data_IF_023084278438
#
_entry.id   IF_023084278438
#
_cell.length_a   1.000
_cell.length_b   1.000
_cell.length_c   1.000
_cell.angle_alpha   90.00
_cell.angle_beta   90.00
_cell.angle_gamma   90.00
#
_symmetry.space_group_name_H-M   'P 1'
#
loop_
_entity.id
_entity.type
_entity.pdbx_description
1 polymer ?
#
# COMPACT_ATOMS: atom_id res chain seq x y z
N UNK A 1 -65.57 15.37 -14.80
CA UNK A 1 -66.16 16.59 -15.67
C UNK A 1 -64.93 17.43 -15.54
N UNK A 2 -64.18 17.75 -16.02
CA UNK A 2 -63.12 18.84 -16.26
C UNK A 2 -61.82 18.87 -15.19
N UNK A 3 -60.60 18.64 -15.38
CA UNK A 3 -59.44 19.39 -16.03
C UNK A 3 -59.39 20.56 -15.76
N UNK A 4 -57.82 20.35 -15.57
CA UNK A 4 -57.25 21.54 -16.10
C UNK A 4 -55.60 21.81 -14.95
N UNK A 5 -54.33 20.92 -15.27
CA UNK A 5 -53.60 21.43 -15.86
C UNK A 5 -53.06 23.08 -15.79
N UNK A 6 -51.65 23.19 -15.04
CA UNK A 6 -50.75 24.12 -15.40
C UNK A 6 -49.63 23.76 -15.39
N UNK A 7 -48.92 23.67 -16.48
CA UNK A 7 -47.54 24.10 -16.61
C UNK A 7 -46.64 25.15 -16.49
N UNK A 8 -45.79 25.10 -15.97
CA UNK A 8 -45.00 26.02 -15.52
C UNK A 8 -43.45 25.61 -16.21
N UNK A 9 -43.10 26.19 -17.17
CA UNK A 9 -41.90 26.01 -18.19
C UNK A 9 -40.60 26.69 -17.54
N UNK A 10 -39.72 26.53 -17.03
CA UNK A 10 -38.43 27.57 -16.55
C UNK A 10 -36.99 26.85 -17.77
N UNK A 11 -36.80 27.07 -18.93
CA UNK A 11 -35.31 27.50 -19.30
C UNK A 11 -34.28 26.70 -18.49
N UNK A 12 -33.45 25.89 -19.93
CA UNK A 12 -32.67 26.00 -19.86
C UNK A 12 -31.32 27.37 -19.85
N UNK A 13 -30.30 26.72 -19.47
CA UNK A 13 -29.12 27.30 -19.78
C UNK A 13 -28.48 27.04 -18.48
N UNK A 14 -27.07 25.77 -19.08
CA UNK A 14 -26.68 26.09 -20.06
C UNK A 14 -25.40 26.70 -20.19
N UNK A 15 -24.65 26.41 -18.89
CA UNK A 15 -23.14 26.29 -18.22
C UNK A 15 -22.53 25.48 -17.66
N UNK A 16 -21.96 24.62 -17.97
CA UNK A 16 -21.55 23.43 -17.77
C UNK A 16 -19.72 23.77 -18.21
N UNK A 17 -19.01 24.00 -16.85
CA UNK A 17 -17.76 24.40 -16.78
C UNK A 17 -17.08 23.13 -17.45
N UNK A 18 -16.53 23.09 -18.40
CA UNK A 18 -15.73 22.44 -19.60
C UNK A 18 -14.15 22.36 -18.45
N UNK A 19 -14.55 21.58 -17.20
CA UNK A 19 -13.32 21.29 -16.58
C UNK A 19 -12.98 20.11 -17.24
N UNK A 20 -11.60 20.23 -18.27
CA UNK A 20 -11.17 19.04 -18.46
C UNK A 20 -10.54 18.47 -16.65
N UNK A 21 -10.88 17.40 -16.60
CA UNK A 21 -10.37 16.61 -15.44
C UNK A 21 -8.67 16.40 -16.32
N UNK A 22 -7.23 16.39 -15.91
CA UNK A 22 -6.25 16.33 -16.54
C UNK A 22 -6.56 15.22 -15.52
N UNK A 23 -6.64 13.92 -15.65
CA UNK A 23 -6.32 12.58 -14.78
C UNK A 23 -4.66 12.69 -14.87
N UNK A 24 -4.16 13.17 -13.64
CA UNK A 24 -3.32 12.65 -13.10
C UNK A 24 -3.21 11.42 -12.47
N UNK A 25 -2.28 10.58 -13.00
CA UNK A 25 -1.84 9.07 -12.49
C UNK A 25 -1.16 9.77 -11.37
N UNK A 26 -1.22 8.67 -10.02
CA UNK A 26 -0.62 8.76 -9.13
C UNK A 26 0.83 7.59 -9.39
N UNK A 27 1.86 8.24 -9.03
CA UNK A 27 3.15 7.40 -9.02
C UNK A 27 2.69 6.45 -7.83
N UNK A 28 2.80 5.54 -8.75
CA UNK A 28 3.03 4.03 -7.55
C UNK A 28 4.07 3.35 -7.40
N UNK A 29 3.97 3.21 -6.25
CA UNK A 29 5.81 1.61 -6.23
C UNK A 29 5.68 1.17 -6.94
N UNK A 30 6.47 0.55 -8.08
CA UNK A 30 6.38 -0.98 -8.54
C UNK A 30 7.78 -1.78 -8.58
N UNK A 31 7.03 -3.11 -8.14
CA UNK A 31 8.00 -4.19 -7.85
C UNK A 31 8.83 -4.42 -9.21
N UNK A 32 9.97 -4.08 -9.32
CA UNK A 32 11.23 -4.17 -10.44
C UNK A 32 11.20 -5.91 -10.98
N UNK A 33 11.41 -6.53 -11.57
CA UNK A 33 11.93 -7.99 -11.96
C UNK A 33 12.96 -7.99 -11.24
N UNK A 34 12.95 -9.28 -10.50
CA UNK A 34 14.05 -10.09 -9.67
C UNK A 34 15.15 -10.96 -10.70
N UNK A 35 14.76 -10.41 -11.80
CA UNK A 35 15.22 -10.78 -12.86
C UNK A 35 15.87 -10.23 -13.68
N UNK A 36 16.76 -9.09 -13.32
CA UNK A 36 17.96 -8.89 -14.95
C UNK A 36 17.97 -9.29 -15.89
N UNK A 37 17.00 -9.25 -16.68
CA UNK A 37 17.68 -9.88 -18.26
C UNK A 37 18.34 -8.70 -18.72
N UNK A 38 19.50 -8.55 -18.38
CA UNK A 38 20.54 -7.69 -19.10
C UNK A 38 20.56 -7.34 -20.34
N UNK A 39 19.85 -6.63 -20.89
CA UNK A 39 20.05 -5.77 -21.93
C UNK A 39 21.03 -5.69 -22.56
N UNK A 40 21.50 -6.68 -24.16
CA UNK A 40 22.48 -6.05 -24.45
C UNK A 40 23.03 -4.49 -25.04
N UNK A 41 24.22 -4.29 -24.99
CA UNK A 41 24.65 -3.03 -25.10
C UNK A 41 23.63 -2.59 -26.76
N UNK A 42 22.71 -1.48 -26.64
CA UNK A 42 22.26 -0.40 -27.90
C UNK A 42 23.28 -0.10 -28.46
N UNK A 43 23.91 -0.63 -29.84
CA UNK A 43 24.91 -0.12 -30.89
C UNK A 43 25.13 1.06 -31.03
N UNK A 44 25.63 1.81 -30.76
CA UNK A 44 26.10 3.39 -31.42
C UNK A 44 25.50 4.26 -32.09
N UNK A 45 24.15 4.87 -32.02
CA UNK A 45 23.45 5.63 -32.89
C UNK A 45 24.41 7.00 -32.45
N UNK A 46 24.60 7.33 -34.04
CA UNK A 46 25.63 8.82 -34.27
C UNK A 46 24.89 9.86 -33.69
N UNK A 47 25.30 11.07 -32.74
CA UNK A 47 25.03 12.17 -32.04
C UNK A 47 23.88 13.14 -32.66
N UNK A 48 23.18 13.05 -32.44
CA UNK A 48 22.53 14.22 -33.05
C UNK A 48 22.61 15.25 -31.70
N UNK A 49 22.68 16.83 -32.24
CA UNK A 49 22.70 17.92 -31.43
C UNK A 49 22.18 18.16 -30.25
N UNK A 50 22.34 18.56 -29.06
CA UNK A 50 21.05 18.62 -28.12
C UNK A 50 20.05 19.72 -28.26
N UNK A 51 18.61 19.48 -27.99
CA UNK A 51 17.58 20.52 -28.26
C UNK A 51 18.73 21.42 -26.85
N UNK A 52 18.44 22.91 -27.05
CA UNK A 52 18.66 23.86 -26.77
C UNK A 52 17.34 24.17 -26.00
N UNK A 53 17.26 24.56 -24.90
CA UNK A 53 15.97 25.14 -24.26
C UNK A 53 15.17 24.06 -23.03
N UNK A 54 15.53 23.16 -22.23
CA UNK A 54 15.13 22.65 -21.43
C UNK A 54 15.58 23.24 -20.04
N UNK A 55 14.40 24.42 -19.82
CA UNK A 55 13.93 24.97 -18.28
C UNK A 55 14.35 23.43 -17.25
N UNK A 56 14.85 24.08 -15.94
CA UNK A 56 13.75 22.94 -14.72
C UNK A 56 12.39 22.46 -14.96
N UNK A 57 11.78 21.69 -15.56
CA UNK A 57 10.78 21.61 -15.34
C UNK A 57 9.93 21.05 -14.37
N UNK A 58 9.35 21.96 -13.27
CA UNK A 58 9.13 21.96 -12.25
C UNK A 58 8.01 20.56 -12.16
N UNK A 59 8.41 19.87 -11.39
CA UNK A 59 7.76 19.00 -10.97
C UNK A 59 5.80 19.56 -10.98
N UNK A 60 4.69 18.34 -11.80
CA UNK A 60 3.06 19.26 -11.55
C UNK A 60 2.90 18.95 -9.95
N UNK A 61 2.70 19.31 -9.14
CA UNK A 61 1.82 19.23 -7.94
C UNK A 61 1.17 17.78 -8.10
N UNK A 62 1.58 16.87 -7.59
CA UNK A 62 1.07 15.49 -6.87
C UNK A 62 -0.64 15.78 -6.33
N UNK A 63 -1.35 15.14 -6.67
CA UNK A 63 -2.97 15.07 -6.02
C UNK A 63 -2.98 15.62 -4.74
N UNK A 64 -4.46 16.45 -4.85
CA UNK A 64 -5.01 17.49 -3.54
C UNK A 64 -4.94 16.33 -2.58
N UNK A 65 -4.88 15.03 -2.27
CA UNK A 65 -4.56 14.66 -0.83
C UNK A 65 -3.14 14.00 -0.88
N UNK A 66 -2.01 14.06 -1.70
CA UNK A 66 -0.94 14.30 -1.33
C UNK A 66 -0.75 16.09 -0.73
N UNK A 67 -1.16 17.27 -1.09
CA UNK A 67 -1.10 17.82 -0.71
C UNK A 67 -1.80 17.80 0.70
N UNK A 68 -2.60 17.24 0.99
CA UNK A 68 -3.13 16.80 2.69
C UNK A 68 -2.22 16.04 3.44
N UNK A 69 -2.02 14.96 2.69
CA UNK A 69 -0.91 14.39 3.20
C UNK A 69 0.60 14.84 3.92
N UNK A 70 0.61 15.90 2.96
CA UNK A 70 2.09 16.79 3.30
C UNK A 70 1.60 17.55 4.60
N UNK A 71 0.33 18.33 4.23
CA UNK A 71 -0.21 19.27 5.27
C UNK A 71 -0.19 18.31 7.05
N UNK A 72 -0.52 17.33 6.66
CA UNK A 72 -1.05 16.43 8.00
C UNK A 72 0.61 16.01 8.74
N UNK A 73 1.62 15.83 7.86
CA UNK A 73 2.79 15.74 7.81
C UNK A 73 3.70 17.21 9.00
N UNK A 74 3.26 18.16 8.18
CA UNK A 74 3.70 19.33 8.79
C UNK A 74 3.36 19.92 9.94
N UNK A 75 1.99 19.74 10.27
CA UNK A 75 1.24 19.79 11.23
C UNK A 75 1.90 19.27 12.32
N UNK A 76 2.04 17.55 12.10
CA UNK A 76 2.67 16.85 13.37
C UNK A 76 4.29 17.40 13.86
N UNK A 77 4.87 17.45 13.07
CA UNK A 77 6.27 17.90 12.95
C UNK A 77 6.58 19.27 13.94
N UNK A 78 5.78 20.23 13.72
CA UNK A 78 4.78 21.37 14.26
C UNK A 78 4.90 21.30 16.23
N UNK A 79 3.81 20.47 16.14
CA UNK A 79 3.21 19.76 17.79
C UNK A 79 4.60 18.65 17.94
N UNK A 80 5.05 18.08 17.60
CA UNK A 80 6.48 17.16 18.12
C UNK A 80 7.55 18.37 18.65
N UNK A 81 7.85 19.26 17.49
CA UNK A 81 8.67 20.34 18.22
C UNK A 81 8.73 21.19 19.45
N UNK A 82 6.82 21.21 19.56
CA UNK A 82 6.85 21.94 21.13
C UNK A 82 6.33 21.08 21.88
N UNK A 83 6.16 19.60 21.81
CA UNK A 83 6.08 18.78 23.31
C UNK A 83 6.23 16.98 22.81
N UNK A 84 7.65 17.57 23.45
CA UNK A 84 8.85 15.99 22.69
C UNK A 84 8.24 14.46 23.12
N UNK A 85 7.59 14.73 24.34
CA UNK A 85 7.10 13.91 24.95
C UNK A 85 5.42 13.42 24.77
N UNK A 86 4.97 13.68 24.16
CA UNK A 86 3.49 13.50 23.92
C UNK A 86 3.33 12.06 23.29
N UNK A 87 2.35 11.16 24.02
CA UNK A 87 1.93 9.83 23.23
C UNK A 87 1.78 9.82 21.97
N UNK A 88 1.56 10.97 21.43
CA UNK A 88 1.18 10.89 19.71
C UNK A 88 2.87 11.33 18.99
N UNK A 89 3.74 11.14 19.59
CA UNK A 89 5.00 11.14 19.32
C UNK A 89 5.54 11.37 17.63
N UNK A 90 5.83 12.04 16.74
CA UNK A 90 6.23 11.77 15.35
C UNK A 90 7.50 10.88 15.16
N UNK A 91 7.20 9.98 14.48
CA UNK A 91 8.55 9.22 14.58
C UNK A 91 8.90 9.45 12.99
N UNK A 92 10.55 9.77 12.37
CA UNK A 92 10.90 10.43 10.99
C UNK A 92 10.98 9.06 10.39
N UNK A 93 11.10 8.97 8.92
CA UNK A 93 11.72 8.12 8.25
C UNK A 93 12.78 7.64 8.61
N UNK A 94 13.76 8.38 8.62
CA UNK A 94 15.06 7.86 8.59
C UNK A 94 15.10 6.86 10.30
N UNK A 95 14.26 6.95 10.85
CA UNK A 95 13.73 6.18 12.03
C UNK A 95 13.26 4.79 12.03
N UNK A 96 12.09 5.03 10.81
CA UNK A 96 11.53 4.08 10.65
C UNK A 96 12.27 3.25 10.16
N UNK A 97 13.45 4.03 8.57
CA UNK A 97 14.25 2.98 7.63
C UNK A 97 15.02 2.20 8.37
N UNK A 98 15.86 2.80 9.37
CA UNK A 98 16.51 2.07 10.79
C UNK A 98 16.19 0.69 11.10
N UNK A 99 14.57 0.83 11.48
CA UNK A 99 13.57 -0.19 12.10
C UNK A 99 13.64 -1.28 11.05
N UNK A 100 13.63 -0.92 9.95
CA UNK A 100 13.62 -1.77 8.68
C UNK A 100 14.70 -2.40 8.65
N UNK A 101 15.91 -2.17 8.55
CA UNK A 101 17.11 -2.34 8.39
C UNK A 101 17.50 -3.59 9.18
N UNK A 102 17.27 -3.00 10.75
CA UNK A 102 17.61 -4.12 12.38
C UNK A 102 16.46 -4.99 12.31
N UNK A 103 15.19 -4.80 11.72
CA UNK A 103 14.07 -5.65 12.26
C UNK A 103 14.38 -6.60 11.21
N UNK A 104 14.87 -6.87 10.22
CA UNK A 104 14.34 -7.45 9.09
C UNK A 104 14.78 -9.32 9.44
N UNK A 105 14.04 -10.15 8.94
CA UNK A 105 13.49 -11.46 10.18
C UNK A 105 13.45 -11.19 11.27
N UNK A 106 13.15 -10.19 12.25
CA UNK A 106 12.67 -10.35 13.27
C UNK A 106 11.13 -10.69 13.78
N UNK A 107 11.17 -12.05 14.62
CA UNK A 107 10.20 -12.68 15.28
C UNK A 107 9.59 -12.05 16.72
N UNK A 108 8.54 -11.75 16.27
CA UNK A 108 7.66 -11.20 17.51
C UNK A 108 7.27 -12.12 18.51
N UNK A 109 7.61 -12.10 19.31
CA UNK A 109 7.27 -12.57 20.94
C UNK A 109 5.61 -12.87 21.31
N UNK A 110 4.96 -12.88 19.85
CA UNK A 110 3.41 -12.49 19.86
C UNK A 110 2.31 -14.27 18.96
N UNK A 111 1.89 -14.68 19.74
CA UNK A 111 1.19 -15.72 18.56
C UNK A 111 0.31 -15.31 17.99
N UNK A 112 -0.32 -15.35 16.47
CA UNK A 112 -1.16 -15.15 16.09
C UNK A 112 -2.49 -15.73 16.06
N UNK A 113 -3.56 -15.30 16.11
CA UNK A 113 -4.68 -16.44 16.07
C UNK A 113 -4.19 -17.70 15.00
N UNK A 114 -4.91 -18.80 14.64
CA UNK A 114 -5.06 -19.80 13.55
C UNK A 114 -6.38 -19.99 13.23
N UNK A 115 -6.91 -18.29 12.24
CA UNK A 115 -8.21 -18.55 11.60
C UNK A 115 -8.48 -19.06 10.27
N UNK A 116 -8.41 -20.51 9.97
CA UNK A 116 -8.35 -20.60 8.44
C UNK A 116 -9.77 -20.68 7.98
N UNK A 117 -10.90 -21.38 9.32
CA UNK A 117 -12.08 -20.82 9.07
C UNK A 117 -13.03 -19.93 9.82
N UNK A 118 -12.94 -18.50 10.05
CA UNK A 118 -13.12 -18.11 10.88
C UNK A 118 -14.97 -17.98 10.93
N UNK A 119 -15.45 -17.55 12.53
CA UNK A 119 -16.46 -17.36 12.63
C UNK A 119 -17.58 -16.24 11.87
N UNK A 120 -19.01 -16.86 11.62
CA UNK A 120 -19.79 -15.32 10.72
C UNK A 120 -19.42 -13.97 11.08
N UNK A 121 -19.21 -13.54 12.07
CA UNK A 121 -18.88 -12.08 12.73
C UNK A 121 -17.26 -11.67 12.24
N UNK A 122 -16.49 -12.62 12.52
CA UNK A 122 -14.95 -12.55 11.73
C UNK A 122 -15.10 -12.62 10.21
N UNK A 123 -15.47 -13.60 9.18
CA UNK A 123 -15.15 -13.71 8.19
C UNK A 123 -15.49 -12.43 7.33
N UNK A 124 -14.82 -12.07 6.39
CA UNK A 124 -15.00 -11.25 5.11
C UNK A 124 -16.37 -12.12 4.36
N UNK A 125 -17.36 -11.41 4.37
CA UNK A 125 -18.44 -11.76 3.25
C UNK A 125 -18.36 -10.45 2.29
N UNK A 126 -18.81 -11.27 0.89
CA UNK A 126 -18.61 -10.83 -0.06
C UNK A 126 -20.19 -11.18 -1.01
N UNK A 127 -21.38 -11.02 -0.19
CA UNK A 127 -22.82 -11.71 -1.08
C UNK A 127 -23.94 -11.26 -0.63
N UNK A 128 -23.28 -10.12 -1.12
CA UNK A 128 -24.39 -8.65 -1.11
C UNK A 128 -23.80 -7.90 -2.24
N UNK A 129 -24.26 -7.62 -3.31
CA UNK A 129 -23.91 -6.75 -4.39
C UNK A 129 -24.15 -5.13 -3.98
N UNK A 130 -24.58 -5.02 -2.94
CA UNK A 130 -24.89 -4.05 -2.32
C UNK A 130 -23.88 -3.24 -1.33
N UNK A 131 -22.75 -4.46 -1.00
CA UNK A 131 -21.70 -3.90 0.37
C UNK A 131 -20.87 -3.23 0.15
N UNK A 132 -21.25 -1.74 -0.49
CA UNK A 132 -20.02 -0.45 -1.42
C UNK A 132 -20.15 0.06 -0.02
N UNK A 133 -20.20 -0.20 0.84
CA UNK A 133 -19.89 0.76 2.57
C UNK A 133 -18.67 0.67 3.77
N UNK A 134 -18.14 -1.36 3.23
CA UNK A 134 -17.50 -1.49 4.32
C UNK A 134 -16.16 -1.83 3.38
N UNK A 135 -14.57 -0.88 3.63
CA UNK A 135 -13.36 -0.96 3.11
C UNK A 135 -12.81 -2.20 3.45
N UNK A 136 -13.77 -3.57 3.76
CA UNK A 136 -13.74 -4.68 4.12
C UNK A 136 -12.37 -4.79 5.27
N UNK A 137 -12.37 -3.96 5.17
CA UNK A 137 -10.68 -4.10 6.73
C UNK A 137 -9.19 -3.67 5.31
N UNK A 138 -9.81 -2.97 4.59
CA UNK A 138 -8.45 -2.54 3.97
C UNK A 138 -7.90 -0.97 4.55
N UNK A 139 -6.66 -0.79 4.41
CA UNK A 139 -6.01 0.77 5.08
C UNK A 139 -5.31 1.42 3.83
N UNK A 140 -5.01 2.59 3.49
CA UNK A 140 -4.41 3.18 2.87
C UNK A 140 -2.68 3.39 3.72
N UNK A 141 -1.42 2.92 3.15
CA UNK A 141 -0.03 3.14 4.15
C UNK A 141 0.00 4.15 2.79
N UNK A 142 0.66 4.97 3.87
CA UNK A 142 1.55 6.65 3.11
C UNK A 142 2.92 6.49 3.87
N UNK A 143 3.75 6.40 2.65
CA UNK A 143 5.34 6.91 3.09
C UNK A 143 5.77 8.46 2.61
N UNK A 144 5.75 9.76 3.28
CA UNK A 144 6.16 10.80 2.71
C UNK A 144 6.86 11.46 3.37
N UNK A 145 7.61 11.97 2.42
CA UNK A 145 9.34 13.09 2.70
C UNK A 145 8.98 14.38 1.87
N UNK A 146 9.24 15.65 2.86
CA UNK A 146 8.99 16.78 2.00
C UNK A 146 10.65 17.59 2.65
N UNK A 147 11.42 18.26 1.58
CA UNK A 147 12.02 19.46 1.77
C UNK A 147 11.79 20.19 0.80
N UNK A 148 11.27 21.41 0.74
CA UNK A 148 10.79 22.14 0.48
C UNK A 148 12.26 22.56 -0.94
N UNK A 149 11.59 23.32 -2.41
CA UNK A 149 10.41 22.65 -2.87
C UNK A 149 10.02 21.11 -3.02
N UNK A 150 10.60 20.37 -2.78
CA UNK A 150 10.54 19.21 -3.02
C UNK A 150 9.75 18.05 -2.28
N UNK A 151 9.37 17.04 -2.55
CA UNK A 151 8.25 16.36 -2.08
C UNK A 151 8.50 14.66 -2.57
N UNK A 152 8.54 13.41 -1.57
CA UNK A 152 7.80 12.29 -2.36
C UNK A 152 7.14 11.80 -1.45
N UNK A 153 5.89 11.21 -2.28
CA UNK A 153 4.53 10.61 -1.54
C UNK A 153 4.91 8.91 -1.95
N UNK A 154 4.85 8.10 -1.20
CA UNK A 154 4.65 6.51 -2.20
C UNK A 154 3.24 6.37 -1.28
N UNK A 155 2.57 5.31 -1.92
CA UNK A 155 1.33 5.01 -1.27
C UNK A 155 1.08 3.27 -1.60
N UNK A 156 0.55 2.39 -0.68
CA UNK A 156 0.68 1.06 -0.45
C UNK A 156 -1.20 1.39 -0.17
N UNK A 157 -1.17 -0.53 -0.30
CA UNK A 157 -2.62 -0.66 0.52
C UNK A 157 -2.23 -1.55 2.10
N UNK A 158 -2.77 -2.03 3.03
CA UNK A 158 -2.68 -2.60 3.93
C UNK A 158 -3.65 -3.23 4.52
N UNK A 159 -3.91 -4.20 5.92
CA UNK A 159 -4.63 -4.21 6.27
C UNK A 159 -4.43 -4.90 7.93
N UNK A 160 -5.26 -5.12 8.37
CA UNK A 160 -4.90 -4.91 10.35
C UNK A 160 -4.86 -6.32 11.05
N UNK A 161 -4.11 -6.88 11.63
CA UNK A 161 -4.19 -8.21 12.09
C UNK A 161 -4.93 -8.16 13.65
N UNK A 162 -5.21 -9.56 14.50
CA UNK A 162 -5.81 -9.56 15.44
C UNK A 162 -5.10 -10.12 16.13
N UNK A 163 -3.93 -9.43 17.34
CA UNK A 163 -2.94 -9.94 18.05
C UNK A 163 -3.62 -10.14 19.52
N UNK A 164 -3.34 -11.08 20.08
CA UNK A 164 -3.84 -11.23 21.93
C UNK A 164 -3.86 -10.28 22.36
N UNK A 165 -2.78 -9.23 22.38
CA UNK A 165 -2.33 -7.98 23.16
C UNK A 165 -3.41 -6.79 23.32
N UNK A 166 -4.03 -7.33 21.85
CA UNK A 166 -5.15 -6.00 21.55
C UNK A 166 -4.55 -4.77 20.92
N UNK A 167 -3.15 -4.80 20.38
CA UNK A 167 -2.31 -4.31 19.89
C UNK A 167 -2.46 -4.38 18.16
N UNK A 168 -3.20 -3.38 17.44
CA UNK A 168 -3.50 -3.28 16.10
C UNK A 168 -1.88 -3.61 15.53
N UNK A 169 -1.78 -4.42 14.88
CA UNK A 169 -0.57 -4.80 14.04
C UNK A 169 -1.12 -4.79 12.70
N UNK A 170 -0.33 -3.68 11.68
CA UNK A 170 -1.11 -3.30 10.40
C UNK A 170 0.71 -4.22 9.22
N UNK A 171 -0.59 -5.17 8.06
CA UNK A 171 0.74 -5.72 7.22
C UNK A 171 0.10 -4.62 6.04
N UNK A 172 1.62 -4.76 5.31
CA UNK A 172 2.00 -4.12 4.25
C UNK A 172 2.44 -4.41 3.43
N UNK A 173 3.68 -4.07 2.25
CA UNK A 173 4.19 -4.33 1.25
C UNK A 173 5.20 -4.20 1.48
N UNK A 174 6.60 -4.05 1.60
CA UNK A 174 8.39 -3.55 2.27
C UNK A 174 8.44 -1.95 0.79
N UNK A 175 8.11 -2.81 -0.42
CA UNK A 175 8.48 -2.13 -1.45
C UNK A 175 8.29 -0.34 -1.40
N UNK A 176 7.43 0.18 -0.97
CA UNK A 176 6.85 1.42 -1.01
C UNK A 176 7.74 2.19 0.19
N UNK A 177 8.34 1.45 1.22
CA UNK A 177 9.47 1.75 2.16
C UNK A 177 10.50 1.71 1.59
N UNK A 178 10.77 1.29 0.71
CA UNK A 178 12.26 1.19 0.38
C UNK A 178 12.31 2.10 -0.96
N UNK A 179 11.47 2.23 -2.05
CA UNK A 179 11.37 3.14 -3.28
C UNK A 179 11.55 4.48 -2.46
N UNK A 180 11.08 4.98 -1.43
CA UNK A 180 10.93 6.11 -0.92
C UNK A 180 12.64 6.22 -0.17
N UNK A 181 12.87 5.58 0.81
CA UNK A 181 14.48 5.03 1.81
C UNK A 181 15.32 5.38 0.58
N UNK A 182 14.87 5.17 -1.13
CA UNK A 182 16.25 4.95 -1.85
C UNK A 182 15.93 6.57 -2.27
N UNK A 183 14.91 6.82 -2.48
CA UNK A 183 15.12 8.58 -2.69
C UNK A 183 15.74 9.84 -2.50
N UNK A 184 16.24 11.08 -3.39
CA UNK A 184 17.31 11.74 -3.45
C UNK A 184 17.01 12.76 -1.85
N UNK A 185 15.29 12.79 -1.74
CA UNK A 185 15.53 13.97 -0.44
C UNK A 185 15.73 13.28 0.35
N UNK A 186 16.04 12.25 0.53
CA UNK A 186 16.10 11.55 2.07
C UNK A 186 17.68 11.44 1.91
N UNK A 187 18.50 11.26 1.10
CA UNK A 187 20.39 11.71 1.36
C UNK A 187 20.76 12.52 0.97
N UNK A 188 19.23 13.93 0.95
CA UNK A 188 20.70 15.19 0.49
C UNK A 188 20.98 15.82 2.06
N UNK A 189 21.86 15.11 2.74
CA UNK A 189 23.37 16.08 3.33
C UNK A 189 24.23 16.39 2.63
N UNK A 190 24.13 17.99 2.83
CA UNK A 190 25.06 18.52 2.10
C UNK A 190 26.16 18.42 1.86
N UNK A 191 26.44 17.47 0.68
CA UNK A 191 27.58 17.00 0.31
C UNK A 191 28.32 18.39 -0.63
N UNK A 192 28.96 19.28 0.02
CA UNK A 192 30.05 19.79 -0.42
C UNK A 192 29.72 21.50 -1.25
N UNK A 193 28.83 22.16 -0.42
CA UNK A 193 28.47 23.74 -0.83
C UNK A 193 29.38 24.05 0.06
N UNK A 194 30.50 24.82 -0.61
CA UNK A 194 31.53 25.56 -0.23
C UNK A 194 30.73 26.93 0.37
N UNK A 195 31.22 27.19 1.33
CA UNK A 195 30.34 28.40 2.05
C UNK A 195 29.97 29.94 1.48
N UNK A 196 29.77 30.19 0.34
CA UNK A 196 29.15 31.38 -0.63
C UNK A 196 28.47 31.54 -1.10
N UNK A 197 27.52 31.32 0.10
CA UNK A 197 25.89 32.13 -0.37
C UNK A 197 25.24 31.96 1.46
N UNK A 198 25.29 32.98 2.18
CA UNK A 198 24.60 33.24 2.88
C UNK A 198 23.08 33.81 3.07
N UNK A 199 22.49 33.07 2.03
CA UNK A 199 21.24 33.07 1.85
C UNK A 199 20.19 32.15 1.26
N UNK A 200 20.62 30.56 1.36
CA UNK A 200 20.30 29.53 0.96
C UNK A 200 19.16 29.23 2.66
N UNK A 201 17.95 29.51 2.85
CA UNK A 201 17.62 28.92 4.38
C UNK A 201 17.19 27.56 4.16
N UNK A 202 18.16 26.62 4.25
CA UNK A 202 17.90 25.08 4.06
C UNK A 202 16.11 24.87 5.32
N UNK A 203 15.65 24.58 4.20
CA UNK A 203 14.57 24.07 5.57
C UNK A 203 14.55 22.65 5.43
N UNK A 204 14.43 22.74 7.04
CA UNK A 204 14.43 21.15 8.44
C UNK A 204 13.78 20.00 6.87
N UNK A 205 14.11 18.73 6.89
CA UNK A 205 13.63 17.62 6.41
C UNK A 205 12.44 16.80 7.22
N UNK A 206 11.34 17.21 6.82
CA UNK A 206 10.10 16.54 7.74
C UNK A 206 9.91 15.56 6.93
N UNK A 207 9.53 14.19 7.58
CA UNK A 207 9.26 12.97 7.40
C UNK A 207 8.40 12.04 7.77
N UNK A 208 7.68 10.99 7.26
CA UNK A 208 7.18 10.11 7.94
C UNK A 208 6.04 9.11 7.41
N UNK A 209 5.48 8.48 8.45
CA UNK A 209 4.53 7.24 7.79
C UNK A 209 3.10 7.24 8.32
N UNK A 210 2.17 7.04 7.73
CA UNK A 210 0.74 7.15 7.85
C UNK A 210 -0.39 5.84 7.67
N UNK A 211 -0.90 5.41 8.51
CA UNK A 211 -2.28 4.43 8.13
C UNK A 211 -3.39 5.59 8.07
N UNK A 212 -3.70 5.09 6.69
CA UNK A 212 -5.39 6.31 6.55
C UNK A 212 -6.01 5.37 6.18
N UNK A 213 -7.47 5.35 7.11
CA UNK A 213 -8.25 4.82 7.01
C UNK A 213 -9.70 5.84 6.94
N UNK A 214 -10.83 5.48 7.13
CA UNK A 214 -12.33 6.44 7.06
C UNK A 214 -12.81 6.72 5.99
N UNK A 215 -14.23 7.09 5.69
CA UNK A 215 -14.85 7.36 4.41
C UNK A 215 -14.04 8.86 3.55
N UNK A 216 -13.86 8.55 2.56
CA UNK A 216 -13.06 9.47 1.46
C UNK A 216 -13.46 10.59 1.30
N UNK A 217 -14.38 11.41 1.91
CA UNK A 217 -15.28 12.69 2.63
C UNK A 217 -13.90 13.37 3.60
N UNK A 218 -13.58 12.19 4.89
CA UNK A 218 -13.29 12.49 5.83
C UNK A 218 -12.02 11.29 6.36
N UNK A 219 -10.72 11.39 5.56
CA UNK A 219 -9.83 10.13 5.98
C UNK A 219 -9.24 10.49 7.55
N UNK A 220 -8.79 9.02 8.15
CA UNK A 220 -8.40 9.74 9.53
C UNK A 220 -6.96 9.00 9.17
N UNK A 221 -6.13 10.31 9.84
CA UNK A 221 -4.45 9.90 9.14
C UNK A 221 -3.91 9.30 10.83
N UNK A 222 -3.71 7.91 11.16
CA UNK A 222 -3.04 7.42 12.18
C UNK A 222 -1.45 7.45 11.92
N UNK A 223 -0.68 8.52 12.80
CA UNK A 223 1.13 8.08 13.06
C UNK A 223 1.22 6.39 12.71
N UNK A 224 2.48 6.14 12.05
CA UNK A 224 3.23 4.94 12.41
C UNK A 224 4.37 5.24 13.05
N UNK A 225 4.26 4.42 14.31
CA UNK A 225 5.15 4.93 15.45
C UNK A 225 6.22 3.69 15.26
N UNK A 226 5.82 2.33 14.59
CA UNK A 226 7.44 1.76 14.64
C UNK A 226 7.14 0.47 13.81
N UNK A 227 7.97 -0.12 13.01
CA UNK A 227 8.27 -1.37 12.27
C UNK A 227 8.35 -2.12 13.21
N UNK A 228 7.57 -2.99 13.07
CA UNK A 228 7.43 -4.33 14.36
C UNK A 228 8.53 -5.38 13.42
N UNK A 229 8.35 -5.74 12.68
CA UNK A 229 9.39 -6.35 11.76
C UNK A 229 9.16 -6.51 10.13
N UNK A 230 10.39 -6.80 9.59
CA UNK A 230 10.40 -6.96 8.32
C UNK A 230 10.74 -8.32 7.45
N UNK A 231 10.40 -8.70 6.78
CA UNK A 231 10.80 -9.96 5.33
C UNK A 231 11.24 -8.80 4.10
N UNK A 232 12.49 -8.46 4.07
CA UNK A 232 12.46 -7.98 3.08
C UNK A 232 12.64 -8.64 1.57
N UNK A 233 13.28 -10.02 1.62
CA UNK A 233 13.02 -10.68 0.32
C UNK A 233 11.49 -11.45 0.08
N UNK A 234 10.89 -11.16 1.21
CA UNK A 234 9.11 -11.51 0.94
C UNK A 234 8.27 -10.04 0.69
N UNK A 235 9.04 -8.83 0.52
CA UNK A 235 8.72 -7.92 0.46
C UNK A 235 7.28 -7.95 1.33
N UNK A 236 7.15 -8.10 2.76
CA UNK A 236 6.58 -7.86 3.79
C UNK A 236 6.45 -7.23 4.51
N UNK A 237 6.06 -6.63 5.57
CA UNK A 237 5.93 -4.97 6.10
C UNK A 237 4.86 -5.12 7.29
N UNK A 238 5.18 -5.77 8.56
CA UNK A 238 4.25 -5.28 9.59
C UNK A 238 4.58 -3.96 10.22
N UNK A 239 3.78 -3.16 11.09
CA UNK A 239 4.31 -1.83 11.32
C UNK A 239 2.98 -1.92 12.31
N UNK A 240 3.46 -0.65 13.54
CA UNK A 240 2.71 -0.50 14.66
C UNK A 240 1.95 0.85 14.57
N UNK A 241 0.90 1.58 14.49
CA UNK A 241 0.20 2.59 15.16
C UNK A 241 0.78 3.31 15.91
N UNK A 242 0.95 4.76 15.73
CA UNK A 242 1.14 5.29 17.22
C UNK A 242 -0.52 5.46 18.41
N UNK A 243 -0.76 4.50 18.60
CA UNK A 243 -1.91 4.50 19.43
C UNK A 243 -2.38 3.14 19.90
N UNK A 244 -2.58 2.62 20.97
CA UNK A 244 -2.52 1.42 21.71
C UNK A 244 -4.02 1.22 21.64
N UNK A 245 -4.99 1.91 20.88
CA UNK A 245 -6.46 2.14 20.64
C UNK A 245 -6.83 1.26 19.21
N UNK A 246 -7.66 0.70 19.21
CA UNK A 246 -7.88 0.13 17.75
C UNK A 246 -8.28 1.32 17.32
N UNK A 247 -7.48 0.78 15.47
CA UNK A 247 -7.98 2.42 14.68
C UNK A 247 -8.88 2.55 14.09
N UNK A 248 -9.75 3.64 13.98
CA UNK A 248 -11.17 3.84 13.86
C UNK A 248 -11.18 3.58 12.21
N UNK A 249 -12.37 2.83 12.35
CA UNK A 249 -13.03 2.58 10.78
C UNK A 249 -12.30 0.96 10.67
N UNK A 250 -11.07 0.68 10.79
CA UNK A 250 -10.26 -0.15 10.57
C UNK A 250 -10.48 -1.70 11.45
N UNK A 251 -11.24 -2.74 10.90
CA UNK A 251 -11.39 -4.02 11.39
C UNK A 251 -10.36 -4.86 11.17
N UNK A 252 -9.96 -5.88 12.11
CA UNK A 252 -8.97 -6.57 11.56
C UNK A 252 -9.46 -7.97 11.34
N UNK A 253 -9.01 -8.47 10.12
CA UNK A 253 -8.59 -9.58 9.07
C UNK A 253 -8.25 -10.71 9.93
N UNK A 254 -9.35 -12.28 9.78
CA UNK A 254 -8.80 -13.25 9.97
C UNK A 254 -7.55 -13.88 8.77
N UNK A 255 -6.16 -14.58 9.55
CA UNK A 255 -5.67 -15.06 9.07
C UNK A 255 -5.40 -16.44 8.71
N UNK A 256 -5.44 -17.10 7.45
CA UNK A 256 -5.04 -18.52 7.66
C UNK A 256 -4.15 -18.84 7.84
N UNK A 257 -3.25 -20.11 8.89
CA UNK A 257 -2.37 -20.44 8.91
C UNK A 257 -1.93 -21.43 7.54
N UNK A 258 -2.75 -22.24 6.79
CA UNK A 258 -2.81 -22.79 5.36
C UNK A 258 -2.45 -22.22 4.22
N UNK A 259 -1.76 -22.53 3.15
CA UNK A 259 -1.35 -21.89 1.99
C UNK A 259 -2.64 -22.47 1.60
N UNK A 260 -3.19 -21.62 0.47
CA UNK A 260 -4.43 -21.86 -0.44
C UNK A 260 -4.22 -23.03 -1.75
N UNK A 261 -4.81 -23.89 -1.63
CA UNK A 261 -4.49 -24.67 -3.31
C UNK A 261 -4.57 -23.82 -4.15
N UNK A 262 -3.88 -24.18 -5.27
CA UNK A 262 -4.41 -23.68 -6.88
C UNK A 262 -5.69 -24.40 -6.93
N UNK A 263 -6.14 -23.39 -7.82
CA UNK A 263 -7.70 -23.31 -8.23
C UNK A 263 -8.65 -22.60 -6.59
N UNK A 264 -7.91 -22.37 -5.96
CA UNK A 264 -8.97 -21.50 -4.64
C UNK A 264 -9.15 -19.95 -5.31
N UNK A 265 -10.78 -20.34 -5.43
CA UNK A 265 -11.24 -18.94 -5.65
C UNK A 265 -10.85 -17.95 -4.24
N UNK A 266 -11.09 -16.64 -4.64
CA UNK A 266 -10.31 -15.42 -4.23
C UNK A 266 -11.16 -14.29 -4.28
N UNK A 267 -11.08 -13.47 -3.33
CA UNK A 267 -11.26 -11.67 -3.35
C UNK A 267 -9.81 -10.70 -3.33
N UNK A 268 -9.64 -10.09 -3.91
CA UNK A 268 -8.14 -9.46 -3.92
C UNK A 268 -8.79 -8.32 -3.99
N UNK A 269 -8.37 -7.21 -3.03
CA UNK A 269 -8.86 -5.46 -2.71
C UNK A 269 -8.05 -4.85 -3.35
N UNK A 270 -8.21 -4.49 -4.80
CA UNK A 270 -7.86 -3.73 -5.69
C UNK A 270 -8.29 -2.33 -5.70
N UNK A 271 -7.00 -1.41 -5.85
CA UNK A 271 -7.21 -0.01 -6.03
C UNK A 271 -6.79 0.75 -7.09
N UNK A 272 -7.66 1.70 -7.76
CA UNK A 272 -7.31 2.37 -8.53
C UNK A 272 -7.43 4.27 -8.40
N UNK A 273 -6.90 4.88 -9.78
CA UNK A 273 -6.48 6.42 -9.18
C UNK A 273 -8.03 6.83 -9.60
N UNK A 274 -9.09 5.83 -11.07
CA UNK A 274 -9.69 5.99 -11.67
C UNK A 274 -10.66 4.69 -12.02
N UNK A 275 -11.95 4.45 -12.15
CA UNK A 275 -12.74 2.89 -12.54
C UNK A 275 -11.57 2.76 -13.49
N UNK A 276 -11.56 1.38 -13.87
CA UNK A 276 -10.92 0.79 -15.00
C UNK A 276 -11.86 0.87 -16.39
N UNK A 277 -11.74 1.43 -17.37
CA UNK A 277 -12.95 1.93 -18.54
C UNK A 277 -13.16 0.47 -18.98
N UNK A 278 -12.53 -0.54 -18.96
CA UNK A 278 -12.51 -2.03 -19.16
C UNK A 278 -13.85 -2.90 -18.06
N UNK A 279 -14.05 -2.11 -16.90
CA UNK A 279 -14.68 -2.71 -15.95
C UNK A 279 -15.28 -1.59 -14.62
N UNK A 280 -16.18 -1.02 -15.06
CA UNK A 280 -16.90 -0.07 -14.49
C UNK A 280 -17.53 0.17 -13.30
N UNK A 281 -18.49 -1.17 -13.31
CA UNK A 281 -19.15 -1.56 -12.24
C UNK A 281 -18.88 -2.25 -11.56
N UNK A 282 -18.87 -1.72 -9.86
CA UNK A 282 -18.76 -2.37 -8.64
C UNK A 282 -17.83 -1.38 -7.89
N UNK A 283 -16.90 -0.58 -8.58
CA UNK A 283 -15.61 -0.25 -8.47
C UNK A 283 -16.32 1.27 -7.05
N UNK A 284 -15.89 1.80 -5.76
CA UNK A 284 -16.52 2.27 -4.98
C UNK A 284 -15.61 3.30 -4.64
N UNK A 285 -15.76 4.64 -4.34
CA UNK A 285 -14.75 5.69 -4.38
C UNK A 285 -14.29 5.69 -2.67
N UNK A 286 -12.71 5.77 -2.53
CA UNK A 286 -12.19 5.43 -1.49
C UNK A 286 -11.04 6.54 -1.16
N UNK A 287 -10.34 6.28 -0.57
CA UNK A 287 -9.26 7.32 0.39
C UNK A 287 -8.73 7.93 -0.37
N UNK A 288 -8.38 9.37 -0.55
CA UNK A 288 -7.69 10.19 -1.29
C UNK A 288 -8.31 10.67 -2.79
N UNK A 289 -9.35 10.50 -3.00
CA UNK A 289 -10.32 10.23 -3.89
C UNK A 289 -9.58 8.99 -5.57
N UNK A 290 -9.71 7.68 -4.67
CA UNK A 290 -9.20 6.99 -5.58
C UNK A 290 -9.81 6.10 -5.47
N UNK A 291 -10.16 4.90 -5.94
CA UNK A 291 -11.69 4.06 -6.08
C UNK A 291 -11.21 2.12 -5.45
N UNK A 292 -11.78 1.99 -5.27
CA UNK A 292 -11.45 0.25 -4.31
C UNK A 292 -12.73 -0.50 -4.74
N UNK A 293 -12.34 -1.82 -5.07
CA UNK A 293 -13.18 -3.10 -5.43
C UNK A 293 -12.88 -4.26 -4.94
N UNK A 294 -13.68 -5.46 -4.35
CA UNK A 294 -13.08 -6.53 -4.11
C UNK A 294 -13.20 -7.51 -5.49
N UNK A 295 -12.47 -7.37 -5.86
CA UNK A 295 -11.95 -8.15 -7.42
C UNK A 295 -12.03 -9.62 -7.01
N UNK A 296 -12.99 -10.55 -8.10
CA UNK A 296 -13.06 -12.19 -8.11
C UNK A 296 -11.71 -12.27 -8.30
N UNK A 297 -11.16 -13.19 -8.17
CA UNK A 297 -9.97 -14.39 -8.47
C UNK A 297 -9.68 -15.37 -8.86
N UNK A 298 -8.55 -16.32 -8.81
CA UNK A 298 -8.32 -17.78 -8.61
C UNK A 298 -6.78 -17.92 -8.20
N UNK A 299 -6.26 -18.42 -7.78
CA UNK A 299 -4.66 -18.82 -7.00
C UNK A 299 -4.45 -19.45 -8.14
N UNK A 300 -3.75 -19.56 -8.57
CA UNK A 300 -2.79 -20.09 -9.84
C UNK A 300 -1.54 -20.99 -9.23
N UNK A 301 -0.76 -20.78 -8.47
CA UNK A 301 0.24 -21.67 -7.83
C UNK A 301 1.00 -20.69 -7.08
N UNK A 302 2.05 -21.36 -7.20
CA UNK A 302 3.10 -21.16 -6.05
C UNK A 302 4.95 -21.05 -6.79
N UNK A 303 5.56 -20.08 -6.47
CA UNK A 303 6.97 -20.25 -6.71
C UNK A 303 7.72 -19.93 -5.52
N UNK A 304 8.82 -20.53 -5.54
CA UNK A 304 10.07 -20.62 -4.69
C UNK A 304 10.74 -19.10 -4.95
N UNK A 305 11.83 -19.16 -4.22
CA UNK A 305 12.52 -17.57 -3.81
C UNK A 305 13.44 -18.00 -5.56
N UNK A 306 13.64 -18.83 -5.84
CA UNK A 306 14.08 -19.15 -7.11
C UNK A 306 13.31 -19.16 -8.28
N UNK A 307 12.45 -18.96 -8.30
CA UNK A 307 11.13 -19.01 -9.33
C UNK A 307 10.50 -20.73 -9.91
N UNK A 308 10.89 -21.48 -9.06
CA UNK A 308 10.54 -22.68 -9.35
C UNK A 308 9.46 -23.02 -8.72
N UNK A 309 8.61 -23.72 -9.86
CA UNK A 309 6.92 -23.84 -9.34
C UNK A 309 7.31 -24.95 -7.72
N UNK A 310 6.37 -24.55 -7.09
CA UNK A 310 6.68 -25.06 -5.72
C UNK A 310 4.33 -25.31 -5.35
N UNK A 311 4.82 -26.31 -4.62
CA UNK A 311 3.54 -27.02 -4.43
C UNK A 311 2.46 -26.76 -2.99
N UNK A 312 1.52 -26.43 -2.52
CA UNK A 312 1.38 -26.26 -1.11
C UNK A 312 0.64 -27.77 -0.86
N UNK A 313 1.39 -28.33 0.74
CA UNK A 313 1.39 -29.59 1.36
C UNK A 313 2.54 -30.36 0.85
N UNK A 314 4.08 -29.98 0.66
CA UNK A 314 4.73 -30.57 -0.01
C UNK A 314 6.02 -29.82 0.82
N UNK A 315 7.14 -30.43 0.64
CA UNK A 315 8.13 -29.52 1.49
C UNK A 315 8.66 -28.41 0.68
N UNK A 316 8.31 -27.80 -0.13
CA UNK A 316 8.50 -26.86 -1.07
C UNK A 316 8.51 -25.48 -0.36
N UNK A 317 9.35 -24.42 -0.28
CA UNK A 317 9.00 -23.76 0.73
C UNK A 317 8.15 -22.12 -0.78
N UNK A 318 7.47 -21.52 -0.07
CA UNK A 318 6.38 -21.20 -0.67
C UNK A 318 6.78 -19.82 -0.43
N UNK A 319 7.64 -18.84 -1.39
CA UNK A 319 8.08 -17.63 -1.68
C UNK A 319 7.14 -16.81 -1.92
N UNK A 320 6.39 -17.19 -2.76
CA UNK A 320 5.40 -16.15 -3.65
C UNK A 320 4.26 -17.22 -4.24
N UNK A 321 3.16 -16.09 -4.14
CA UNK A 321 1.94 -16.84 -4.57
C UNK A 321 1.74 -15.76 -5.80
N UNK A 322 0.85 -16.76 -7.01
CA UNK A 322 0.29 -16.39 -7.96
C UNK A 322 -1.05 -16.39 -7.97
N UNK A 323 -1.75 -15.37 -8.79
CA UNK A 323 -3.49 -15.27 -8.76
C UNK A 323 -3.57 -14.67 -10.10
N UNK A 324 -4.53 -14.81 -10.47
CA UNK A 324 -5.78 -13.70 -11.21
C UNK A 324 -6.91 -13.00 -11.03
N UNK A 325 -7.14 -11.98 -11.42
CA UNK A 325 -6.56 -11.26 -12.49
C UNK A 325 -5.23 -10.64 -11.40
N UNK A 326 -4.58 -9.75 -13.04
CA UNK A 326 -3.26 -9.18 -11.91
C UNK A 326 -3.87 -7.72 -11.25
N UNK A 327 -3.09 -7.71 -10.16
CA UNK A 327 -4.04 -6.58 -9.41
C UNK A 327 -3.29 -4.69 -10.17
N UNK A 328 -4.33 -3.65 -10.00
CA UNK A 328 -3.86 -2.41 -10.37
C UNK A 328 -3.11 -1.73 -9.39
N UNK A 329 -2.27 -0.68 -10.10
CA UNK A 329 -1.25 -0.15 -8.97
C UNK A 329 -1.83 0.72 -8.12
N UNK A 330 -1.24 0.28 -6.50
CA UNK A 330 -1.45 1.06 -5.48
C UNK A 330 -2.34 -0.24 -4.71
N UNK A 331 -2.65 -1.10 -5.61
CA UNK A 331 -3.15 -2.84 -4.56
C UNK A 331 -2.39 -3.29 -3.86
N UNK A 332 -0.60 -3.09 -3.91
CA UNK A 332 -0.01 -3.73 -3.06
C UNK A 332 -0.07 -3.40 -2.02
N UNK A 333 0.50 -4.23 -1.05
CA UNK A 333 -0.15 -4.63 0.43
C UNK A 333 -1.26 -4.97 0.77
N UNK A 334 -2.29 -4.88 -0.10
CA UNK A 334 -3.49 -5.26 0.26
C UNK A 334 -3.74 -6.68 0.61
N UNK A 335 -4.35 -7.19 1.08
CA UNK A 335 -5.48 -8.56 1.85
C UNK A 335 -5.55 -9.67 0.33
N UNK A 336 -5.28 -10.68 0.19
CA UNK A 336 -5.83 -11.73 -0.49
C UNK A 336 -6.55 -12.64 0.09
N UNK A 337 -8.09 -12.96 -0.15
CA UNK A 337 -9.34 -13.34 0.65
C UNK A 337 -9.34 -14.56 0.02
N UNK A 338 -9.87 -15.83 0.29
CA UNK A 338 -10.29 -16.95 0.14
C UNK A 338 -12.12 -16.78 0.31
N UNK A 339 -12.52 -17.06 -0.86
CA UNK A 339 -13.85 -16.52 -0.93
C UNK A 339 -14.93 -17.42 -0.09
N UNK A 340 -14.74 -18.68 0.13
CA UNK A 340 -15.04 -19.79 1.07
C UNK A 340 -14.63 -19.82 2.52
N UNK A 341 -14.29 -19.13 3.27
CA UNK A 341 -13.71 -18.93 4.50
C UNK A 341 -13.81 -17.98 4.66
N UNK A 342 -13.95 -16.79 3.88
CA UNK A 342 -13.61 -15.34 4.50
C UNK A 342 -12.06 -15.26 4.95
N UNK A 343 -11.32 -16.21 5.22
CA UNK A 343 -9.78 -15.96 5.54
C UNK A 343 -8.80 -15.21 4.68
N UNK A 344 -7.71 -14.79 4.87
CA UNK A 344 -6.87 -13.63 4.59
C UNK A 344 -5.92 -15.21 4.38
N UNK A 345 -5.48 -15.42 3.07
CA UNK A 345 -4.79 -16.34 2.23
C UNK A 345 -3.17 -15.73 1.64
N UNK A 346 -3.06 -14.22 1.71
CA UNK A 346 -2.15 -14.00 1.09
C UNK A 346 -1.68 -12.28 1.16
N UNK A 347 -0.75 -12.01 0.51
CA UNK A 347 -0.36 -10.05 0.37
C UNK A 347 -0.53 -9.76 -0.88
N UNK A 348 -1.03 -9.29 -1.76
CA UNK A 348 -0.89 -8.70 -2.74
C UNK A 348 0.66 -7.84 -2.94
N UNK A 349 1.08 -8.27 -4.13
CA UNK A 349 2.53 -7.54 -3.98
C UNK A 349 2.75 -6.44 -5.05
N UNK A 350 2.11 -7.20 -6.24
CA UNK A 350 1.91 -6.80 -7.66
C UNK A 350 1.58 -7.06 -8.88
N UNK A 351 2.27 -7.31 -9.88
CA UNK A 351 2.19 -7.87 -11.16
C UNK A 351 3.82 -8.59 -11.32
N UNK A 352 3.42 -9.74 -12.18
CA UNK A 352 4.63 -10.89 -12.43
C UNK A 352 4.58 -11.08 -14.11
N UNK A 353 5.10 -10.82 -15.36
CA UNK A 353 5.41 -11.68 -16.08
C UNK A 353 5.42 -12.90 -15.74
N UNK A 354 4.53 -13.79 -16.27
CA UNK A 354 4.56 -15.43 -16.12
C UNK A 354 5.55 -16.00 -17.72
N UNK A 355 4.89 -15.27 -18.59
CA UNK A 355 5.34 -15.97 -19.42
C UNK A 355 5.11 -15.07 -20.94
N UNK A 356 6.13 -14.92 -21.99
CA UNK A 356 5.63 -13.88 -23.17
C UNK A 356 4.07 -14.50 -24.14
N UNK A 357 3.64 -15.58 -23.64
CA UNK A 357 2.27 -16.12 -24.06
C UNK A 357 1.03 -16.12 -23.28
N UNK A 358 1.19 -16.18 -22.14
CA UNK A 358 0.31 -16.61 -20.81
C UNK A 358 0.24 -14.91 -20.13
N UNK A 359 1.26 -13.80 -20.61
CA UNK A 359 0.92 -12.64 -20.25
C UNK A 359 1.33 -12.48 -18.65
N UNK A 360 0.80 -11.26 -17.97
CA UNK A 360 0.86 -10.87 -16.57
C UNK A 360 0.02 -11.90 -15.52
N UNK A 361 0.58 -12.08 -14.52
CA UNK A 361 -0.31 -12.52 -13.55
C UNK A 361 0.00 -11.79 -12.47
N UNK A 362 -1.13 -11.83 -11.10
CA UNK A 362 -0.64 -11.58 -9.98
C UNK A 362 0.12 -11.94 -9.29
N UNK A 363 0.84 -11.26 -8.31
CA UNK A 363 2.06 -11.65 -7.18
C UNK A 363 1.86 -11.13 -5.86
N UNK A 364 2.18 -12.20 -5.33
CA UNK A 364 1.94 -11.83 -3.53
C UNK A 364 3.14 -13.02 -2.87
N UNK A 365 3.02 -12.58 -1.82
CA UNK A 365 3.46 -13.37 -0.82
C UNK A 365 2.21 -14.07 0.11
N UNK A 366 2.25 -15.49 0.33
CA UNK A 366 1.50 -16.43 1.07
C UNK A 366 1.20 -15.77 2.66
N UNK A 367 0.29 -16.34 3.26
CA UNK A 367 -0.41 -15.42 4.12
C UNK A 367 1.23 -16.44 5.58
N UNK A 368 1.33 -17.28 5.14
CA UNK A 368 2.62 -18.51 5.94
C UNK A 368 3.86 -17.29 6.13
N UNK A 369 4.01 -16.56 4.91
CA UNK A 369 5.09 -15.40 5.23
C UNK A 369 4.49 -14.94 6.40
N UNK A 370 3.38 -14.36 6.63
CA UNK A 370 3.10 -13.42 7.71
C UNK A 370 3.30 -14.21 8.98
N UNK A 371 2.90 -15.43 8.78
CA UNK A 371 3.13 -16.21 10.44
C UNK A 371 4.76 -16.22 10.74
N UNK A 372 6.05 -16.32 9.75
CA UNK A 372 7.21 -16.39 9.69
C UNK A 372 7.51 -15.24 10.65
N UNK A 373 6.65 -13.99 11.03
CA UNK A 373 7.28 -12.99 11.64
C UNK A 373 6.69 -12.87 13.38
N UNK A 374 6.09 -14.07 13.17
CA UNK A 374 5.29 -14.53 14.70
C UNK A 374 5.91 -15.48 15.72
N UNK A 375 5.66 -15.48 16.52
CA UNK A 375 5.96 -16.82 17.38
C UNK A 375 4.86 -17.63 16.68
N UNK A 376 5.22 -19.17 17.21
CA UNK A 376 4.75 -20.32 16.53
C UNK A 376 3.98 -20.92 17.93
N UNK A 377 3.04 -21.54 18.02
CA UNK A 377 2.38 -22.33 19.13
C UNK A 377 3.27 -23.85 19.53
N UNK A 378 3.92 -23.62 20.67
CA UNK A 378 4.30 -25.27 21.19
C UNK A 378 5.67 -24.72 21.39
N UNK A 379 6.73 -23.85 20.39
CA UNK A 379 8.12 -23.36 19.84
C UNK A 379 8.43 -22.20 20.88
N UNK A 380 9.11 -22.41 21.87
CA UNK A 380 9.27 -21.67 22.76
C UNK A 380 10.98 -21.38 22.65
N UNK A 381 11.37 -20.67 21.53
CA UNK A 381 12.87 -20.27 20.86
C UNK A 381 14.00 -19.38 22.72
N UNK A 382 14.17 -20.02 23.00
CA UNK A 382 14.81 -19.73 24.09
C UNK A 382 15.75 -18.43 23.38
N UNK A 383 15.41 -17.18 23.78
CA UNK A 383 15.66 -15.96 23.25
C UNK A 383 17.22 -15.69 24.13
N UNK A 384 18.48 -15.76 23.09
CA UNK A 384 20.02 -15.75 23.74
C UNK A 384 19.75 -14.36 23.35
#
# INVERSE_FOLDING_TARGET
>A
MLLFSRHLCAISSGIQPLYRHVSHTRKYAIVGPTTIVGQPPTPPTPSSPPPEGASPELTPLSSAFDAEVLLQLRKRATTHASSPNAPDAHVPLPNLIEQYLDRNGRVLNIQLPYESRPGPGRRIEFHTEQGAGDDGGAAMIVHAALREPAHKVAHSSGFALNTPEGQPVIVTCAHTLEEIRHHPILRSEDSGATPESPSQVHRPLVSGSFIITGPPSAPIFTPVASILSALNRADVLLLSPNSASPIPGLRHLPLSPYPAHPGTRIRAHFVADSPPADDPEGWCPWIGGTFAKWVRGTIVGYHDFAGREAKPGTYDALSHLLFEPPPTSGSSGGPIVDEDSGAVVGVMLGTQMRNRLEGVCGWGAPSETIYEMFSLPGLKLNSS
#
